data_IF_396790961520
#
_entry.id   IF_396790961520
#
_cell.length_a   1.000
_cell.length_b   1.000
_cell.length_c   1.000
_cell.angle_alpha   90.00
_cell.angle_beta   90.00
_cell.angle_gamma   90.00
#
_symmetry.space_group_name_H-M   'P 1'
#
loop_
_entity.id
_entity.type
_entity.pdbx_description
1 polymer ?
#
# COMPACT_ATOMS: atom_id res chain seq x y z
N UNK A 1 -18.98 4.57 -24.57
CA UNK A 1 -18.98 4.03 -22.94
C UNK A 1 -18.85 2.75 -22.84
N UNK A 2 -19.46 1.65 -23.94
CA UNK A 2 -18.85 0.64 -23.76
C UNK A 2 -18.00 0.18 -24.28
N UNK A 3 -17.01 0.85 -25.01
CA UNK A 3 -15.25 0.84 -24.86
C UNK A 3 -14.66 1.31 -23.65
N UNK A 4 -14.81 2.15 -23.24
CA UNK A 4 -14.74 2.98 -21.67
C UNK A 4 -14.81 1.71 -20.68
N UNK A 5 -16.13 0.86 -20.48
CA UNK A 5 -16.84 0.07 -19.81
C UNK A 5 -15.13 -1.10 -19.72
N UNK A 6 -15.32 -1.78 -21.05
CA UNK A 6 -14.91 -2.62 -21.53
C UNK A 6 -12.93 -2.72 -20.71
N UNK A 7 -12.39 -1.65 -21.31
CA UNK A 7 -10.79 -0.95 -20.70
C UNK A 7 -11.06 -1.40 -19.15
N UNK A 8 -11.89 -0.30 -18.66
CA UNK A 8 -11.76 -0.38 -17.64
C UNK A 8 -12.22 -1.80 -16.42
N UNK A 9 -13.17 -2.75 -16.82
CA UNK A 9 -13.25 -4.11 -16.28
C UNK A 9 -12.12 -4.33 -16.39
N UNK A 10 -11.48 -4.61 -17.73
CA UNK A 10 -10.01 -5.46 -18.10
C UNK A 10 -9.11 -4.77 -16.90
N UNK A 11 -9.11 -3.72 -16.96
CA UNK A 11 -7.80 -3.26 -16.30
C UNK A 11 -8.29 -3.14 -14.52
N UNK A 12 -9.31 -3.53 -14.33
CA UNK A 12 -9.58 -3.88 -12.39
C UNK A 12 -9.36 -5.25 -12.75
N UNK A 13 -9.77 -6.21 -13.51
CA UNK A 13 -9.56 -7.74 -13.14
C UNK A 13 -7.64 -7.90 -13.21
N UNK A 14 -6.98 -7.18 -14.27
CA UNK A 14 -5.40 -6.95 -13.89
C UNK A 14 -5.01 -6.67 -12.91
N UNK A 15 -5.15 -5.03 -11.94
CA UNK A 15 -5.26 -4.65 -10.67
C UNK A 15 -5.61 -5.66 -9.93
N UNK A 16 -6.83 -6.80 -10.07
CA UNK A 16 -6.96 -7.96 -8.85
C UNK A 16 -5.65 -8.64 -8.96
N UNK A 17 -5.28 -9.30 -10.69
CA UNK A 17 -4.26 -10.36 -10.68
C UNK A 17 -2.79 -9.74 -9.76
N UNK A 18 -2.34 -8.65 -10.04
CA UNK A 18 -1.20 -8.25 -10.13
C UNK A 18 -0.78 -6.98 -9.16
N UNK A 19 -1.80 -7.15 -8.31
CA UNK A 19 -1.40 -6.35 -7.39
C UNK A 19 -1.47 -6.43 -5.93
N UNK A 20 -0.74 -6.09 -5.03
CA UNK A 20 -0.90 -6.90 -3.81
C UNK A 20 -2.12 -6.25 -2.91
N UNK A 21 -3.35 -7.45 -2.55
CA UNK A 21 -4.23 -6.89 -2.03
C UNK A 21 -5.01 -6.65 -3.50
N UNK A 22 -5.11 -6.73 -4.56
CA UNK A 22 -6.25 -6.60 -5.47
C UNK A 22 -6.16 -5.40 -5.95
N UNK A 23 -7.60 -4.91 -6.70
CA UNK A 23 -8.01 -4.19 -7.39
C UNK A 23 -8.20 -2.78 -6.47
N UNK A 24 -8.70 -3.31 -5.24
CA UNK A 24 -9.16 -2.77 -3.94
C UNK A 24 -10.77 -1.93 -4.13
N UNK A 25 -11.51 -1.70 -3.45
CA UNK A 25 -13.38 -1.43 -3.48
C UNK A 25 -13.50 -0.24 -4.59
N UNK A 26 -12.56 0.54 -4.39
CA UNK A 26 -12.57 1.69 -5.11
C UNK A 26 -12.94 1.46 -6.81
N UNK A 27 -12.05 1.04 -7.11
CA UNK A 27 -11.99 0.29 -8.50
C UNK A 27 -13.15 -0.56 -9.03
N UNK A 28 -13.50 -1.48 -7.89
CA UNK A 28 -14.97 -2.21 -8.25
C UNK A 28 -15.74 -1.90 -8.26
N UNK A 29 -16.15 -0.48 -7.51
CA UNK A 29 -16.45 0.62 -7.46
C UNK A 29 -17.37 0.66 -8.34
N UNK A 30 -16.53 1.63 -9.31
CA UNK A 30 -16.57 2.54 -10.66
C UNK A 30 -17.17 1.33 -11.80
N UNK A 31 -16.44 -0.14 -11.76
CA UNK A 31 -17.32 -1.14 -12.63
C UNK A 31 -18.29 -1.38 -12.38
N UNK A 32 -18.79 -1.86 -10.89
CA UNK A 32 -19.80 -2.30 -10.47
C UNK A 32 -21.55 -1.22 -10.78
N UNK A 33 -20.69 0.37 -10.80
CA UNK A 33 -21.55 1.05 -11.09
C UNK A 33 -22.22 1.22 -12.74
N UNK A 34 -21.24 0.91 -14.15
CA UNK A 34 -21.73 0.68 -15.10
C UNK A 34 -22.76 0.47 -15.33
N UNK A 35 -23.87 1.08 -15.96
CA UNK A 35 -25.35 0.52 -16.23
C UNK A 35 -25.21 -0.43 -16.99
N UNK A 36 -26.18 -0.96 -17.35
CA UNK A 36 -26.27 -2.35 -18.51
C UNK A 36 -26.68 -1.55 -20.07
N UNK A 37 -27.04 -0.15 -19.87
CA UNK A 37 -27.66 0.46 -20.74
C UNK A 37 -26.44 1.43 -21.13
N UNK A 38 -26.79 2.35 -22.41
CA UNK A 38 -25.86 3.56 -22.91
C UNK A 38 -24.37 3.32 -23.49
N UNK A 39 -24.31 2.16 -23.71
CA UNK A 39 -22.96 1.18 -24.34
C UNK A 39 -22.60 2.14 -25.30
N UNK A 40 -23.17 3.07 -26.28
CA UNK A 40 -23.24 3.93 -27.22
C UNK A 40 -23.11 4.97 -27.13
N UNK A 41 -23.21 5.79 -26.05
CA UNK A 41 -23.10 7.35 -25.64
C UNK A 41 -21.94 7.43 -25.63
N UNK A 42 -21.00 8.31 -26.16
CA UNK A 42 -19.93 8.95 -25.96
C UNK A 42 -19.41 9.49 -25.04
N UNK A 43 -18.28 9.65 -24.34
CA UNK A 43 -17.78 10.30 -23.02
C UNK A 43 -16.73 11.74 -22.97
N UNK A 44 -16.81 12.10 -22.05
CA UNK A 44 -16.09 13.44 -22.28
C UNK A 44 -15.03 13.14 -21.16
N UNK A 45 -14.06 14.49 -21.53
CA UNK A 45 -12.73 13.89 -20.78
C UNK A 45 -12.70 14.13 -19.29
N UNK A 46 -13.90 14.52 -18.82
CA UNK A 46 -14.16 14.68 -17.31
C UNK A 46 -14.44 13.57 -16.83
N UNK A 47 -15.30 13.07 -17.39
CA UNK A 47 -16.18 11.64 -17.24
C UNK A 47 -15.02 10.22 -17.58
N UNK A 48 -13.86 10.84 -18.22
CA UNK A 48 -13.11 9.53 -18.29
C UNK A 48 -12.18 9.59 -17.24
N UNK A 49 -11.58 10.94 -16.77
CA UNK A 49 -10.79 11.12 -15.85
C UNK A 49 -11.41 10.61 -14.44
N UNK A 50 -12.77 10.73 -14.35
CA UNK A 50 -13.63 10.10 -13.09
C UNK A 50 -13.52 9.25 -13.28
N UNK A 51 -13.71 8.16 -14.22
CA UNK A 51 -13.87 7.05 -14.16
C UNK A 51 -12.22 6.24 -14.15
N UNK A 52 -10.90 6.87 -14.36
CA UNK A 52 -9.82 6.52 -14.15
C UNK A 52 -8.90 6.86 -12.80
N UNK A 53 -10.07 7.69 -12.10
CA UNK A 53 -8.93 8.46 -10.86
C UNK A 53 -8.89 7.09 -9.61
N UNK A 54 -9.98 6.49 -9.64
CA UNK A 54 -9.34 5.20 -8.86
C UNK A 54 -8.82 4.21 -8.90
N UNK A 55 -8.43 4.07 -10.19
CA UNK A 55 -7.37 3.56 -10.77
C UNK A 55 -5.80 3.27 -10.31
N UNK A 56 -5.86 5.01 -10.65
CA UNK A 56 -4.61 5.53 -10.24
C UNK A 56 -4.11 5.81 -8.62
N UNK A 57 -5.44 5.54 -8.03
CA UNK A 57 -5.41 5.93 -6.51
C UNK A 57 -4.87 4.58 -6.30
N UNK A 58 -5.61 3.80 -6.45
CA UNK A 58 -4.67 2.12 -6.52
C UNK A 58 -3.57 2.05 -6.89
N UNK A 59 -2.96 2.69 -8.14
CA UNK A 59 -1.54 2.36 -8.59
C UNK A 59 -0.62 2.86 -8.11
N UNK A 60 -1.05 4.16 -7.11
CA UNK A 60 -0.43 5.00 -6.66
C UNK A 60 -0.05 4.69 -5.00
N UNK A 61 -1.53 4.15 -4.14
CA UNK A 61 -1.54 3.54 -2.83
C UNK A 61 -0.60 1.91 -2.99
N UNK A 62 0.04 1.40 -3.96
CA UNK A 62 1.46 0.71 -4.39
C UNK A 62 2.39 1.09 -4.55
N UNK A 63 2.59 2.48 -4.95
CA UNK A 63 3.59 2.61 -5.20
C UNK A 63 3.86 2.55 -7.11
N UNK A 64 3.32 1.75 -7.78
CA UNK A 64 3.46 2.11 -9.00
C UNK A 64 3.46 3.14 -10.21
N UNK A 65 3.05 4.24 -9.22
CA UNK A 65 2.98 5.32 -10.06
C UNK A 65 2.90 5.92 -8.66
N UNK A 66 3.40 8.02 -9.09
CA UNK A 66 3.29 8.91 -7.89
C UNK A 66 2.22 9.83 -8.53
N UNK A 67 1.76 9.90 -9.48
CA UNK A 67 0.75 11.10 -9.91
C UNK A 67 0.01 10.45 -11.29
N UNK A 68 -1.25 11.18 -10.96
CA UNK A 68 -2.23 11.25 -12.52
C UNK A 68 -1.58 11.58 -13.49
N UNK A 69 -1.63 10.73 -14.66
CA UNK A 69 -1.48 11.49 -16.02
C UNK A 69 -2.23 12.50 -16.20
N UNK A 70 -2.74 12.89 -15.74
CA UNK A 70 -3.34 14.40 -16.08
C UNK A 70 -3.18 15.64 -15.43
N UNK A 71 -2.82 15.40 -13.96
CA UNK A 71 -1.91 16.69 -13.13
C UNK A 71 -0.78 17.25 -13.10
N UNK A 72 -0.03 17.08 -14.48
CA UNK A 72 0.92 17.63 -15.05
C UNK A 72 0.66 18.97 -16.16
N UNK A 73 -0.47 19.03 -16.66
CA UNK A 73 -1.13 20.25 -16.99
C UNK A 73 -1.61 21.55 -16.38
N UNK A 74 -0.83 22.90 -15.66
CA UNK A 74 -1.71 23.84 -15.46
C UNK A 74 -2.37 24.99 -16.47
N UNK A 75 -2.53 24.34 -17.55
CA UNK A 75 -3.07 25.32 -18.39
C UNK A 75 -4.89 25.34 -18.28
N UNK A 76 -5.15 26.40 -17.80
CA UNK A 76 -6.38 26.54 -17.86
C UNK A 76 -7.95 26.21 -18.90
N UNK A 77 -6.99 25.62 -19.99
CA UNK A 77 -7.88 24.22 -20.72
C UNK A 77 -8.48 23.13 -20.32
N UNK A 78 -9.32 23.49 -19.20
CA UNK A 78 -10.09 22.08 -18.76
C UNK A 78 -11.38 21.55 -20.06
N UNK A 79 -10.30 20.75 -20.89
CA UNK A 79 -11.05 20.38 -22.01
C UNK A 79 -12.08 19.11 -21.24
N UNK A 80 -12.83 18.89 -19.95
CA UNK A 80 -13.45 18.10 -19.55
C UNK A 80 -14.51 17.67 -20.42
N UNK A 81 -15.10 19.11 -21.14
CA UNK A 81 -16.51 18.96 -21.65
C UNK A 81 -16.06 18.30 -23.18
N UNK A 82 -14.94 18.17 -23.68
CA UNK A 82 -14.36 17.70 -24.55
C UNK A 82 -14.49 15.93 -25.05
N UNK A 83 -15.44 15.76 -26.13
CA UNK A 83 -15.51 14.25 -26.40
C UNK A 83 -13.88 13.37 -26.21
N UNK A 84 -13.77 12.63 -24.90
CA UNK A 84 -12.64 11.73 -25.31
C UNK A 84 -12.52 10.78 -26.64
N UNK A 85 -10.68 10.41 -26.80
CA UNK A 85 -10.59 10.06 -27.89
C UNK A 85 -10.01 8.63 -27.20
N UNK A 86 -9.87 7.61 -28.53
CA UNK A 86 -9.49 6.26 -27.95
C UNK A 86 -7.68 6.43 -27.91
N UNK A 87 -7.34 7.47 -27.89
CA UNK A 87 -6.13 7.25 -27.21
C UNK A 87 -5.78 7.53 -26.00
N UNK A 88 -6.47 8.42 -25.72
CA UNK A 88 -6.34 9.20 -24.58
C UNK A 88 -7.62 7.99 -23.72
N UNK A 89 -8.15 7.27 -24.09
CA UNK A 89 -8.78 5.91 -23.06
C UNK A 89 -7.72 4.71 -23.20
N UNK A 90 -6.83 4.76 -23.99
CA UNK A 90 -6.01 3.46 -23.98
C UNK A 90 -4.52 4.11 -23.28
N UNK A 91 -4.23 5.38 -23.32
CA UNK A 91 -3.67 5.99 -22.26
C UNK A 91 -3.46 5.75 -20.37
N UNK A 92 -4.90 6.04 -20.10
CA UNK A 92 -5.43 6.05 -19.02
C UNK A 92 -5.46 4.27 -18.78
N UNK A 93 -5.76 3.23 -19.59
CA UNK A 93 -6.13 1.78 -18.87
C UNK A 93 -5.02 0.79 -19.59
N UNK A 94 -3.79 1.30 -20.09
CA UNK A 94 -2.67 0.70 -21.09
C UNK A 94 -1.56 0.62 -19.91
N UNK A 95 -1.63 0.73 -18.91
CA UNK A 95 -1.01 -0.04 -17.89
C UNK A 95 -0.94 -1.82 -17.98
N UNK A 96 0.58 -2.36 -17.40
CA UNK A 96 0.86 -3.57 -17.11
C UNK A 96 1.61 -3.95 -16.07
N UNK A 97 0.26 -4.25 -14.44
CA UNK A 97 0.29 -4.61 -13.46
C UNK A 97 1.35 -6.43 -13.56
N UNK A 98 1.25 -6.77 -14.35
CA UNK A 98 1.19 -8.04 -14.20
C UNK A 98 2.42 -9.08 -15.20
N UNK A 99 3.46 -8.12 -15.94
CA UNK A 99 4.24 -8.61 -16.26
C UNK A 99 5.39 -8.84 -15.28
N UNK A 100 6.46 -10.61 -15.48
CA UNK A 100 6.81 -10.95 -15.09
C UNK A 100 7.80 -11.22 -16.07
N UNK A 101 8.93 -10.41 -16.86
CA UNK A 101 9.54 -11.72 -17.87
C UNK A 101 10.32 -12.14 -17.56
N UNK A 102 11.38 -12.37 -16.50
CA UNK A 102 11.95 -13.41 -15.85
C UNK A 102 11.57 -14.74 -15.18
N UNK A 103 10.23 -14.54 -14.86
CA UNK A 103 9.34 -15.36 -14.39
C UNK A 103 9.44 -16.40 -13.15
N UNK A 104 10.46 -15.07 -12.26
CA UNK A 104 10.48 -15.62 -11.19
C UNK A 104 9.17 -15.29 -9.72
N UNK A 105 8.32 -14.75 -9.81
CA UNK A 105 6.84 -14.48 -9.68
C UNK A 105 7.10 -13.04 -8.93
N UNK A 106 7.62 -12.41 -9.23
CA UNK A 106 7.79 -11.00 -8.89
C UNK A 106 7.61 -10.20 -10.30
N UNK A 107 6.47 -9.26 -9.79
CA UNK A 107 6.20 -7.96 -11.09
C UNK A 107 7.40 -7.43 -11.82
N UNK A 108 8.25 -6.94 -12.72
CA UNK A 108 8.79 -5.88 -13.34
C UNK A 108 8.96 -4.59 -12.80
N UNK A 109 7.66 -4.24 -12.67
CA UNK A 109 7.32 -2.90 -12.19
C UNK A 109 7.75 -3.00 -10.96
N UNK A 110 8.02 -3.87 -10.25
CA UNK A 110 8.31 -3.88 -8.46
C UNK A 110 9.33 -3.77 -7.88
N UNK A 111 10.13 -4.89 -8.96
CA UNK A 111 11.60 -5.33 -9.12
C UNK A 111 12.32 -3.97 -9.71
N UNK A 112 11.83 -3.18 -10.98
CA UNK A 112 12.71 -2.17 -11.44
C UNK A 112 12.76 -0.81 -10.15
N UNK A 113 11.52 -0.89 -9.58
CA UNK A 113 11.51 0.41 -8.72
C UNK A 113 12.16 0.36 -7.72
N UNK A 114 12.63 -1.16 -6.82
CA UNK A 114 13.41 -1.12 -6.02
C UNK A 114 14.97 -1.53 -5.86
N UNK A 115 14.90 -2.44 -6.85
CA UNK A 115 16.15 -2.90 -7.31
C UNK A 115 17.06 -2.19 -8.73
N UNK A 116 15.86 -1.60 -9.56
CA UNK A 116 16.61 -0.95 -11.10
C UNK A 116 16.26 -2.59 -12.09
N UNK A 117 16.40 -3.20 -11.83
CA UNK A 117 16.52 -4.29 -12.64
C UNK A 117 15.48 -5.78 -12.24
N UNK A 118 14.92 -6.06 -12.91
CA UNK A 118 14.33 -7.34 -13.04
C UNK A 118 15.55 -8.82 -12.80
N UNK A 119 16.34 -8.50 -12.42
CA UNK A 119 17.64 -9.56 -12.35
C UNK A 119 18.48 -9.20 -11.06
N UNK A 120 18.65 -8.07 -10.53
CA UNK A 120 18.95 -7.53 -9.08
C UNK A 120 18.83 -8.51 -8.15
N UNK A 121 17.75 -9.27 -7.95
CA UNK A 121 17.06 -9.86 -6.75
C UNK A 121 16.16 -11.37 -7.55
N UNK A 122 15.54 -11.86 -6.50
CA UNK A 122 14.65 -12.97 -6.97
C UNK A 122 13.34 -12.90 -5.59
N UNK A 123 12.33 -13.55 -5.87
CA UNK A 123 11.16 -13.71 -5.19
C UNK A 123 11.70 -14.24 -3.78
N UNK A 124 12.76 -15.21 -3.78
CA UNK A 124 13.38 -15.77 -2.63
C UNK A 124 14.80 -14.72 -1.31
N UNK A 125 15.03 -13.62 -2.14
CA UNK A 125 15.56 -12.58 -1.74
C UNK A 125 15.36 -12.11 -0.61
N UNK A 126 16.51 -11.83 0.58
CA UNK A 126 16.00 -11.38 1.50
C UNK A 126 16.80 -9.99 1.59
N UNK A 127 16.95 -8.87 1.25
CA UNK A 127 18.23 -7.86 0.62
C UNK A 127 18.38 -7.20 1.94
N UNK A 128 17.58 -6.50 3.23
CA UNK A 128 17.75 -5.85 4.21
C UNK A 128 18.19 -6.58 5.44
N UNK A 129 17.65 -7.97 5.28
CA UNK A 129 17.86 -8.90 6.71
C UNK A 129 16.77 -8.47 7.38
N UNK A 130 15.56 -8.41 7.45
CA UNK A 130 14.55 -8.52 8.55
C UNK A 130 13.97 -9.56 8.79
N UNK A 131 13.70 -10.68 7.50
CA UNK A 131 13.49 -12.17 7.50
C UNK A 131 12.25 -12.46 6.54
N UNK A 132 11.94 -11.38 5.85
CA UNK A 132 10.64 -11.33 5.05
C UNK A 132 11.77 -11.47 3.29
N UNK A 133 10.80 -12.36 2.85
CA UNK A 133 11.68 -12.61 1.19
C UNK A 133 10.93 -11.49 0.47
N UNK A 134 11.64 -11.05 -0.48
CA UNK A 134 10.76 -9.99 -1.90
C UNK A 134 9.43 -10.53 -1.73
N UNK A 135 8.95 -11.58 -2.11
CA UNK A 135 7.81 -12.22 -2.30
C UNK A 135 6.49 -11.65 -1.38
N UNK A 136 7.12 -12.13 -0.28
CA UNK A 136 6.43 -12.25 1.22
C UNK A 136 6.29 -10.20 1.22
N UNK A 137 7.19 -9.37 1.07
CA UNK A 137 7.31 -8.21 1.37
C UNK A 137 6.80 -7.05 0.19
N UNK A 138 6.50 -7.83 -1.04
CA UNK A 138 5.30 -7.60 -2.16
C UNK A 138 4.38 -7.66 -1.84
N UNK A 139 3.79 -9.12 -0.98
CA UNK A 139 2.12 -9.19 -0.96
C UNK A 139 2.07 -8.40 0.48
N UNK A 140 2.77 -7.88 1.12
CA UNK A 140 2.77 -7.13 2.53
C UNK A 140 3.05 -5.83 2.51
N UNK A 141 3.42 -5.06 1.03
CA UNK A 141 3.55 -4.14 0.75
C UNK A 141 4.77 -3.38 1.68
N UNK A 142 5.55 -3.92 2.07
CA UNK A 142 6.98 -3.17 2.56
C UNK A 142 8.14 -3.76 1.30
N UNK A 143 9.25 -2.49 2.32
CA UNK A 143 10.14 -1.90 1.31
C UNK A 143 11.41 -3.06 1.32
N UNK A 144 11.70 -3.88 0.47
CA UNK A 144 12.61 -4.78 0.60
C UNK A 144 14.38 -4.23 0.83
N UNK A 145 14.10 -2.78 0.74
CA UNK A 145 15.62 -2.80 1.22
C UNK A 145 15.44 -1.66 2.14
N UNK A 146 14.26 -2.02 3.29
CA UNK A 146 14.25 -1.55 4.54
C UNK A 146 13.84 -2.18 5.24
N UNK A 147 14.57 -2.63 6.49
CA UNK A 147 14.10 -3.59 7.06
C UNK A 147 12.94 -3.39 8.19
N UNK A 148 12.54 -1.85 8.37
CA UNK A 148 11.75 -1.41 9.19
C UNK A 148 11.02 -0.15 8.22
N UNK A 149 10.06 -0.48 7.86
CA UNK A 149 9.27 0.32 6.15
C UNK A 149 8.12 1.24 6.69
N UNK A 150 7.91 1.60 8.14
CA UNK A 150 7.44 2.41 8.11
C UNK A 150 8.02 3.18 9.48
N UNK A 151 9.04 2.88 9.44
CA UNK A 151 9.90 3.65 10.16
C UNK A 151 9.78 3.46 12.24
N UNK A 152 9.05 2.74 12.83
CA UNK A 152 8.19 2.61 14.13
C UNK A 152 8.67 1.93 14.90
N UNK A 153 9.98 1.67 14.41
CA UNK A 153 11.39 1.24 15.22
C UNK A 153 11.00 -0.81 15.63
N UNK A 154 10.13 -1.27 15.11
CA UNK A 154 9.66 -2.78 14.57
C UNK A 154 10.09 -3.21 12.90
N UNK A 155 10.94 -4.38 13.05
CA UNK A 155 11.08 -4.80 11.81
C UNK A 155 10.07 -5.55 11.07
N UNK A 156 9.81 -5.05 9.93
CA UNK A 156 8.52 -5.39 8.94
C UNK A 156 8.57 -7.43 9.53
N UNK A 157 9.65 -8.19 9.19
CA UNK A 157 9.12 -9.43 9.43
C UNK A 157 8.89 -9.78 11.05
N UNK A 158 8.62 -9.00 11.65
CA UNK A 158 8.29 -9.55 13.35
C UNK A 158 6.35 -8.93 13.28
N UNK A 159 6.09 -7.91 12.05
CA UNK A 159 4.74 -7.75 12.07
C UNK A 159 3.97 -8.15 10.88
N UNK A 160 3.23 -9.09 11.88
CA UNK A 160 2.56 -9.83 11.15
C UNK A 160 1.10 -9.65 9.68
N UNK A 161 0.80 -8.34 10.61
CA UNK A 161 -0.35 -7.92 9.95
C UNK A 161 -1.86 -8.77 10.44
N UNK A 162 -1.66 -9.45 11.45
CA UNK A 162 -2.35 -10.66 11.79
C UNK A 162 -3.57 -9.50 12.53
N UNK A 163 -3.80 -8.57 13.35
CA UNK A 163 -4.07 -7.61 14.26
C UNK A 163 -4.22 -8.65 15.78
N UNK A 164 -2.95 -9.73 15.71
CA UNK A 164 -3.35 -10.82 17.32
C UNK A 164 -1.69 -10.23 17.77
N UNK A 165 -1.50 -10.01 18.75
CA UNK A 165 -0.16 -9.85 19.74
C UNK A 165 -0.31 -10.97 19.98
N UNK A 166 0.86 -11.96 19.84
CA UNK A 166 1.84 -13.00 19.97
C UNK A 166 3.15 -12.84 20.97
N UNK A 167 3.85 -11.69 20.81
CA UNK A 167 4.84 -10.50 21.13
C UNK A 167 5.57 -10.17 20.76
N UNK A 168 6.98 -9.83 20.95
CA UNK A 168 7.64 -8.90 19.98
C UNK A 168 8.32 -9.59 18.88
N UNK A 169 8.19 -10.84 19.05
CA UNK A 169 9.08 -11.23 17.55
C UNK A 169 7.16 -11.77 16.40
N UNK A 170 6.25 -11.45 16.98
CA UNK A 170 5.47 -11.28 16.01
C UNK A 170 4.22 -10.71 16.76
N UNK A 171 4.35 -9.28 16.54
CA UNK A 171 3.64 -8.52 17.15
C UNK A 171 2.05 -8.45 16.48
N UNK A 172 1.48 -8.69 15.33
CA UNK A 172 0.71 -8.74 14.62
C UNK A 172 0.16 -7.38 14.01
N UNK A 173 1.01 -6.48 14.87
CA UNK A 173 1.08 -4.71 14.14
C UNK A 173 1.05 -4.82 12.26
N UNK A 174 0.53 -4.23 11.87
CA UNK A 174 0.46 -3.56 10.19
C UNK A 174 1.91 -2.98 10.29
N UNK A 175 2.94 -3.70 9.30
CA UNK A 175 4.19 -2.94 8.85
C UNK A 175 4.58 -1.97 7.94
N UNK A 176 3.16 -1.30 7.80
CA UNK A 176 3.22 -0.01 6.51
C UNK A 176 2.26 0.86 7.05
N UNK A 177 2.14 0.82 9.00
CA UNK A 177 1.53 1.88 9.82
C UNK A 177 1.94 1.70 10.72
N UNK A 178 3.03 3.04 11.43
CA UNK A 178 3.27 3.37 12.84
C UNK A 178 2.75 3.18 13.69
N UNK A 179 1.24 3.23 13.32
CA UNK A 179 0.46 3.16 14.66
C UNK A 179 -0.72 2.16 14.35
N UNK A 180 -1.12 0.99 14.59
CA UNK A 180 -1.48 -0.37 13.70
C UNK A 180 -3.15 0.34 14.33
N UNK A 181 -3.68 0.53 15.86
CA UNK A 181 -4.69 0.71 15.97
C UNK A 181 -5.28 2.01 16.39
N UNK A 182 -4.51 3.29 15.65
CA UNK A 182 -4.89 4.85 15.85
C UNK A 182 -4.84 5.66 17.13
N UNK A 183 -4.78 4.94 17.93
CA UNK A 183 -4.62 5.85 19.36
C UNK A 183 -3.58 6.69 19.38
N UNK A 184 -2.74 7.05 19.08
CA UNK A 184 -1.44 8.34 18.57
C UNK A 184 -0.47 7.70 19.64
N UNK A 185 0.24 5.88 19.71
CA UNK A 185 1.30 5.92 20.39
C UNK A 185 1.65 5.11 19.05
N UNK A 186 3.12 5.19 18.78
CA UNK A 186 3.44 3.93 17.53
C UNK A 186 3.49 2.62 18.30
N UNK A 187 3.63 1.30 17.52
CA UNK A 187 3.53 -0.09 18.06
C UNK A 187 4.63 -0.48 18.31
N UNK A 188 6.29 0.23 17.62
CA UNK A 188 7.15 -0.14 18.51
C UNK A 188 7.51 0.65 19.91
N UNK A 189 6.74 1.78 20.14
CA UNK A 189 6.49 2.25 21.52
C UNK A 189 6.11 1.25 22.44
N UNK A 190 4.86 0.86 21.98
CA UNK A 190 3.81 -0.22 22.56
C UNK A 190 4.40 -1.82 23.23
N UNK A 191 4.84 -2.40 22.63
CA UNK A 191 5.97 -3.42 22.02
C UNK A 191 6.96 -3.02 22.92
N UNK A 192 7.54 -1.95 23.33
CA UNK A 192 8.80 -1.74 24.40
C UNK A 192 8.22 -1.44 25.94
N UNK A 193 7.33 -0.96 25.80
CA UNK A 193 6.25 -0.58 27.17
C UNK A 193 5.42 -2.11 27.28
N UNK A 194 5.49 -3.10 26.83
CA UNK A 194 4.82 -4.69 27.14
C UNK A 194 3.32 -4.15 26.66
N UNK A 195 3.04 -2.97 26.16
CA UNK A 195 1.51 -3.13 25.73
C UNK A 195 1.34 -3.76 24.55
N UNK A 196 0.07 -3.95 23.80
CA UNK A 196 -0.57 -4.09 22.10
C UNK A 196 -0.88 -3.08 21.46
N UNK A 197 0.07 -3.62 20.59
CA UNK A 197 0.04 -2.34 18.97
C UNK A 197 -1.19 -2.52 18.68
N UNK A 198 -1.87 -3.61 18.77
CA UNK A 198 -3.56 -3.63 17.99
C UNK A 198 -5.01 -3.42 18.63
N UNK A 199 -4.37 -2.77 20.12
CA UNK A 199 -5.32 -2.43 20.68
C UNK A 199 -5.33 -1.30 21.90
N UNK A 200 -6.00 0.03 21.32
CA UNK A 200 -6.03 1.78 21.84
C UNK A 200 -5.85 1.21 23.75
N UNK A 201 -4.79 2.15 23.72
CA UNK A 201 -4.64 2.33 25.12
C UNK A 201 -4.99 3.78 25.58
N UNK A 202 -4.85 4.22 26.49
CA UNK A 202 -5.65 5.30 27.11
C UNK A 202 -4.54 6.01 27.67
N UNK A 203 -2.95 5.25 28.47
CA UNK A 203 -2.18 6.03 28.59
C UNK A 203 -1.01 5.75 28.27
N UNK A 204 0.03 6.23 28.13
CA UNK A 204 1.70 5.42 28.08
C UNK A 204 1.68 5.45 29.82
N UNK A 205 2.28 3.89 29.85
CA UNK A 205 2.37 3.48 31.36
C UNK A 205 2.96 4.31 31.77
N UNK A 206 2.83 5.69 32.71
CA UNK A 206 3.77 6.56 34.18
C UNK A 206 4.09 5.47 34.84
N UNK A 207 5.70 4.95 34.84
CA UNK A 207 6.36 4.27 36.38
C UNK A 207 6.41 5.22 37.35
N UNK A 208 5.40 4.95 37.66
CA UNK A 208 5.21 5.52 39.25
C UNK A 208 6.75 4.91 40.10
N UNK A 209 7.52 5.52 39.99
CA UNK A 209 8.74 5.31 41.00
C UNK A 209 8.20 5.84 42.56
N UNK A 210 7.43 4.65 43.18
CA UNK A 210 6.93 5.01 44.42
C UNK A 210 8.29 5.28 45.47
N UNK A 211 9.03 6.27 45.46
CA UNK A 211 9.93 6.43 46.59
C UNK A 211 9.47 5.60 47.87
N UNK A 212 10.49 4.79 48.70
CA UNK A 212 9.81 3.78 49.41
C UNK A 212 9.77 4.70 51.02
N UNK A 213 8.71 4.32 51.62
CA UNK A 213 7.91 4.53 52.78
C UNK A 213 9.56 4.74 53.88
N UNK A 214 10.40 5.39 54.25
CA UNK A 214 11.22 5.30 55.26
C UNK A 214 12.48 4.88 55.00
N UNK A 215 13.39 6.17 53.76
CA UNK A 215 14.34 6.30 53.85
C UNK A 215 15.78 5.11 52.83
N UNK A 216 14.90 4.15 52.67
CA UNK A 216 15.48 3.02 52.07
C UNK A 216 16.31 4.10 50.19
N UNK A 217 17.47 3.71 50.06
CA UNK A 217 18.12 4.49 48.78
C UNK A 217 17.65 3.39 47.83
N UNK A 218 16.77 3.75 47.01
CA UNK A 218 16.52 3.09 45.47
C UNK A 218 17.96 2.66 44.53
N UNK A 219 18.45 1.40 44.82
CA UNK A 219 19.00 1.21 43.93
C UNK A 219 18.86 1.04 42.92
N UNK A 220 19.04 1.42 40.71
CA UNK A 220 19.18 1.57 39.79
C UNK A 220 20.21 0.49 39.48
N UNK A 221 19.61 -0.55 39.19
CA UNK A 221 20.63 -1.47 38.54
C UNK A 221 21.00 -1.02 36.81
N UNK A 222 22.23 -0.89 36.82
CA UNK A 222 22.67 -0.55 34.87
C UNK A 222 22.18 -1.90 34.58
#
# INVERSE_FOLDING_TARGET
MGQLKWMATNAAAELEAGLPGGAGTGVWAVVQDFSATNNWLTVNVGQLKQVAAPFYDRLIAVGFTNDYPWTSNTTTDDVDYAIANIGQLKELFGFDATTDADADTLPDWWEIKYFGSIAAQNAAGDPDGDGLTNIQEFSLRTNPDAADTDSDGLNDGVETGTGIYVGPTNTGSNPTMTDSDGDGINDGTEVANRTDPNVADTTVPTIIITAPANGQTVRVFP
#
